data_IF_912393746059
#
_entry.id   IF_912393746059
#
_cell.length_a   1.000
_cell.length_b   1.000
_cell.length_c   1.000
_cell.angle_alpha   90.00
_cell.angle_beta   90.00
_cell.angle_gamma   90.00
#
_symmetry.space_group_name_H-M   'P 1'
#
loop_
_entity.id
_entity.type
_entity.pdbx_description
1 polymer ?
#
# COMPACT_ATOMS: atom_id res chain seq x y z
N UNK A 1 -9.84 23.85 -10.06
CA UNK A 1 -9.87 22.51 -9.31
C UNK A 1 -9.92 23.46 -7.81
N UNK A 2 -10.53 22.64 -6.65
CA UNK A 2 -10.53 23.09 -5.24
C UNK A 2 -8.72 22.60 -4.66
N UNK A 3 -8.58 22.42 -5.21
CA UNK A 3 -7.08 21.80 -5.11
C UNK A 3 -5.96 22.51 -6.21
N UNK A 4 -5.88 23.24 -6.87
CA UNK A 4 -5.28 24.67 -7.52
C UNK A 4 -4.41 24.84 -6.65
N UNK A 5 -3.05 24.82 -6.89
CA UNK A 5 -1.95 25.58 -5.93
C UNK A 5 -1.78 24.49 -4.58
N UNK A 6 -2.37 23.15 -4.28
CA UNK A 6 -1.85 22.30 -3.51
C UNK A 6 -1.60 20.93 -3.84
N UNK A 7 -1.39 20.82 -5.04
CA UNK A 7 -0.83 19.16 -5.61
C UNK A 7 -0.04 19.99 -6.76
N UNK A 8 1.33 19.16 -6.70
CA UNK A 8 2.57 19.28 -7.16
C UNK A 8 2.21 18.12 -8.10
N UNK A 9 2.47 17.58 -9.42
CA UNK A 9 3.12 16.41 -9.76
C UNK A 9 4.43 16.61 -10.67
N UNK A 10 4.98 15.45 -10.40
CA UNK A 10 6.58 15.15 -10.54
C UNK A 10 6.29 13.97 -11.36
N UNK A 11 6.98 13.95 -12.82
CA UNK A 11 7.26 12.86 -13.97
C UNK A 11 8.56 11.88 -13.54
N UNK A 12 8.88 11.60 -12.60
CA UNK A 12 10.11 11.08 -12.08
C UNK A 12 9.16 9.20 -11.73
N UNK A 13 10.53 8.64 -11.70
CA UNK A 13 10.50 7.47 -10.98
C UNK A 13 11.41 8.10 -9.13
N UNK A 14 10.29 6.76 -8.28
CA UNK A 14 10.58 7.51 -6.95
C UNK A 14 12.15 7.30 -6.39
N UNK A 15 12.75 6.25 -7.00
CA UNK A 15 14.10 6.04 -6.62
C UNK A 15 14.90 7.43 -6.97
N UNK A 16 14.40 8.22 -8.22
CA UNK A 16 15.09 9.52 -8.00
C UNK A 16 14.04 11.28 -7.96
N UNK A 17 13.33 10.79 -6.65
CA UNK A 17 12.90 11.47 -6.25
C UNK A 17 13.47 11.83 -4.90
N UNK A 18 13.20 13.02 -4.44
CA UNK A 18 14.19 13.59 -3.35
C UNK A 18 13.26 14.82 -2.86
N UNK A 19 13.33 14.65 -1.49
CA UNK A 19 12.69 16.12 -0.55
C UNK A 19 13.47 16.15 0.19
N UNK A 20 14.01 17.48 0.38
CA UNK A 20 14.62 17.69 2.09
C UNK A 20 13.88 17.79 3.20
N UNK A 21 12.10 18.20 3.13
CA UNK A 21 11.54 18.51 4.62
C UNK A 21 11.01 16.95 4.75
N UNK A 22 10.96 16.36 3.49
CA UNK A 22 10.23 14.78 3.96
C UNK A 22 8.92 15.22 4.02
N UNK A 23 7.98 14.01 4.50
CA UNK A 23 6.43 13.89 4.07
C UNK A 23 5.81 13.49 5.70
N UNK A 24 4.91 13.99 5.73
CA UNK A 24 3.97 13.39 7.18
C UNK A 24 3.53 12.35 7.05
N UNK A 25 2.97 11.76 5.61
CA UNK A 25 2.43 11.06 5.25
C UNK A 25 2.70 10.88 3.69
N UNK A 26 3.21 9.15 3.71
CA UNK A 26 3.46 8.85 2.17
C UNK A 26 2.09 7.70 1.86
N UNK A 27 1.41 7.86 0.79
CA UNK A 27 1.06 6.40 0.34
C UNK A 27 0.93 5.94 -1.32
N UNK A 28 1.00 4.23 -0.87
CA UNK A 28 1.62 3.27 -2.10
C UNK A 28 0.39 2.83 -2.35
N UNK A 29 0.39 2.30 -3.73
CA UNK A 29 -0.56 1.30 -4.41
C UNK A 29 0.81 0.22 -4.89
N UNK A 30 1.69 -0.15 -4.54
CA UNK A 30 3.09 -0.52 -5.41
C UNK A 30 2.49 -1.67 -6.13
N UNK A 31 3.44 -1.74 -7.55
CA UNK A 31 2.95 -2.58 -8.88
C UNK A 31 3.48 -4.39 -8.12
N UNK A 32 2.73 -5.13 -7.80
CA UNK A 32 2.81 -6.25 -7.35
C UNK A 32 3.43 -7.50 -8.31
N UNK A 33 4.49 -7.57 -8.52
CA UNK A 33 5.26 -8.50 -9.64
C UNK A 33 5.93 -10.14 -8.47
N UNK A 34 5.10 -9.96 -8.12
CA UNK A 34 6.07 -11.62 -6.96
C UNK A 34 6.06 -12.21 -8.26
N UNK A 35 7.04 -12.80 -8.88
CA UNK A 35 7.46 -13.84 -9.28
C UNK A 35 6.47 -14.76 -9.18
N UNK A 36 5.46 -14.64 -10.10
CA UNK A 36 4.98 -15.97 -10.80
C UNK A 36 5.82 -16.92 -11.52
N UNK A 37 6.08 -17.72 -11.11
CA UNK A 37 7.16 -19.31 -11.03
C UNK A 37 5.83 -19.68 -11.62
N UNK A 38 4.85 -19.97 -12.59
CA UNK A 38 4.31 -20.53 -12.56
C UNK A 38 3.85 -20.06 -13.81
N UNK A 39 4.59 -19.38 -14.89
CA UNK A 39 4.39 -18.84 -16.17
C UNK A 39 5.42 -19.56 -17.38
N UNK A 40 5.27 -20.48 -17.92
CA UNK A 40 6.76 -21.10 -19.07
C UNK A 40 7.19 -19.97 -20.48
N UNK A 41 6.28 -18.34 -20.20
CA UNK A 41 6.69 -16.98 -21.05
C UNK A 41 7.50 -16.68 -20.63
N UNK A 42 8.71 -17.35 -20.67
CA UNK A 42 10.15 -16.78 -19.72
C UNK A 42 10.34 -15.02 -20.74
N UNK A 43 10.34 -15.12 -21.72
CA UNK A 43 10.37 -13.60 -22.27
C UNK A 43 9.70 -12.66 -22.25
N UNK A 44 8.16 -13.14 -21.71
CA UNK A 44 7.37 -11.79 -21.21
C UNK A 44 7.62 -11.85 -19.61
N UNK A 45 8.12 -12.71 -19.06
CA UNK A 45 8.83 -12.36 -17.43
C UNK A 45 9.65 -11.34 -17.49
N UNK A 46 10.55 -11.58 -18.43
CA UNK A 46 12.04 -10.75 -18.33
C UNK A 46 11.63 -9.02 -18.87
N UNK A 47 10.65 -8.84 -19.39
CA UNK A 47 10.50 -7.56 -19.72
C UNK A 47 9.60 -6.91 -18.75
N UNK A 48 8.67 -8.19 -17.91
CA UNK A 48 8.20 -7.55 -16.72
C UNK A 48 8.69 -7.10 -15.12
N UNK A 49 10.13 -7.66 -15.70
CA UNK A 49 11.26 -7.52 -14.37
C UNK A 49 11.50 -6.42 -14.04
N UNK A 50 11.72 -5.92 -15.46
CA UNK A 50 12.40 -4.50 -15.41
C UNK A 50 11.72 -3.17 -14.49
N UNK A 51 9.97 -3.54 -15.04
CA UNK A 51 9.09 -2.51 -14.37
C UNK A 51 7.79 -2.91 -12.90
N UNK A 52 9.37 -3.48 -12.08
CA UNK A 52 8.69 -3.89 -10.81
C UNK A 52 9.68 -3.08 -9.78
N UNK A 53 8.95 -2.29 -8.89
CA UNK A 53 9.57 -1.53 -8.29
C UNK A 53 9.65 -2.98 -6.81
N UNK A 54 11.04 -3.43 -6.43
CA UNK A 54 11.22 -3.93 -4.84
C UNK A 54 10.51 -3.12 -4.01
N UNK A 55 10.16 -4.44 -3.47
CA UNK A 55 9.98 -3.77 -1.69
C UNK A 55 11.24 -2.94 -1.19
N UNK A 56 12.71 -3.90 -1.58
CA UNK A 56 13.46 -3.15 -0.03
C UNK A 56 13.94 -1.28 -1.22
N UNK A 57 13.84 -1.51 -2.61
CA UNK A 57 13.70 0.00 -2.77
C UNK A 57 13.00 0.82 -2.23
N UNK A 58 11.66 0.31 -2.43
CA UNK A 58 10.35 1.24 -1.80
C UNK A 58 10.64 1.52 -0.48
N UNK A 59 10.86 0.46 0.66
CA UNK A 59 11.26 1.17 1.64
C UNK A 59 12.22 1.78 1.81
N UNK A 60 13.59 1.61 1.09
CA UNK A 60 14.34 2.47 1.60
C UNK A 60 14.51 3.96 1.37
N UNK A 61 13.32 4.40 0.24
CA UNK A 61 12.70 5.92 0.03
C UNK A 61 11.78 5.90 0.40
N UNK A 62 11.04 5.29 1.00
CA UNK A 62 10.00 5.34 2.35
C UNK A 62 10.64 5.97 3.53
N UNK A 63 11.78 5.26 3.73
CA UNK A 63 12.43 5.55 4.77
C UNK A 63 13.39 7.10 4.79
N UNK A 64 13.84 7.22 3.94
CA UNK A 64 14.39 8.71 3.26
C UNK A 64 13.39 8.97 3.31
N UNK A 65 12.33 9.31 2.97
CA UNK A 65 11.30 10.17 2.53
C UNK A 65 10.50 10.69 4.03
N UNK A 66 10.17 10.11 4.84
CA UNK A 66 9.21 9.81 5.88
C UNK A 66 10.04 10.84 7.20
N UNK A 67 9.03 11.87 7.43
CA UNK A 67 9.64 12.53 8.33
C UNK A 67 9.13 11.49 9.94
N UNK A 68 10.13 11.40 10.94
CA UNK A 68 10.44 11.44 12.42
C UNK A 68 8.73 10.75 12.87
N UNK A 69 7.35 11.46 12.58
CA UNK A 69 6.41 10.94 13.18
C UNK A 69 5.46 10.50 11.66
N UNK A 70 6.04 10.28 10.60
CA UNK A 70 5.61 10.06 9.42
C UNK A 70 4.66 8.93 9.31
N UNK A 71 3.48 8.57 8.57
CA UNK A 71 3.06 7.19 8.55
C UNK A 71 3.12 6.93 7.24
N UNK A 72 3.80 5.39 6.46
CA UNK A 72 3.36 5.40 5.33
C UNK A 72 2.39 4.78 5.32
N UNK A 73 1.68 4.27 4.26
CA UNK A 73 0.34 3.66 3.91
C UNK A 73 0.52 3.07 2.62
N UNK A 74 0.42 1.18 3.01
CA UNK A 74 -0.11 0.85 1.21
C UNK A 74 -1.24 -0.46 1.44
N UNK A 75 -1.35 -0.25 0.19
CA UNK A 75 -2.41 -1.50 -0.27
C UNK A 75 -1.91 -2.58 -1.30
N UNK A 76 -1.80 -3.76 -0.76
CA UNK A 76 -1.04 -4.81 -1.00
C UNK A 76 -2.02 -6.19 -1.05
N UNK A 77 -1.63 -7.38 -1.50
CA UNK A 77 -2.11 -8.65 -2.08
C UNK A 77 -1.66 -8.89 -0.65
N UNK A 78 -2.92 -9.74 0.13
CA UNK A 78 -3.17 -10.38 1.16
C UNK A 78 -1.50 -11.44 1.43
N UNK A 79 -1.28 -12.36 0.59
CA UNK A 79 -0.33 -13.41 0.39
C UNK A 79 1.32 -12.86 0.46
N UNK A 80 1.02 -11.27 0.40
CA UNK A 80 2.84 -10.70 0.29
C UNK A 80 2.72 -9.74 1.35
N UNK A 81 1.86 -9.84 2.63
CA UNK A 81 2.08 -8.93 3.83
C UNK A 81 2.87 -9.52 4.87
N UNK A 82 3.45 -10.72 4.79
CA UNK A 82 4.70 -10.83 5.45
C UNK A 82 5.82 -11.01 4.84
N UNK A 83 6.29 -10.69 3.49
CA UNK A 83 7.21 -10.26 2.80
C UNK A 83 7.51 -8.94 2.90
N UNK A 84 6.10 -7.88 2.86
CA UNK A 84 6.01 -6.96 3.08
C UNK A 84 6.44 -5.75 4.53
N UNK A 85 5.89 -6.80 5.61
CA UNK A 85 6.16 -6.04 6.72
C UNK A 85 7.68 -6.42 7.58
N UNK A 86 8.50 -7.69 7.03
CA UNK A 86 9.83 -7.83 7.09
C UNK A 86 10.38 -6.73 6.25
N UNK A 87 10.20 -6.30 5.29
CA UNK A 87 10.99 -5.88 4.47
C UNK A 87 11.24 -4.09 5.42
N UNK A 88 9.76 -4.24 5.65
CA UNK A 88 9.79 -2.42 6.34
C UNK A 88 10.70 -2.70 7.89
N UNK A 89 10.67 -3.60 8.42
CA UNK A 89 11.29 -4.15 9.88
C UNK A 89 12.47 -3.59 9.15
N UNK A 90 13.21 -3.95 8.20
CA UNK A 90 15.03 -4.11 7.84
C UNK A 90 15.17 -2.36 7.66
N UNK A 91 13.82 -1.69 7.14
CA UNK A 91 14.59 -0.73 6.78
C UNK A 91 13.73 0.60 8.09
N UNK A 92 13.81 0.03 9.26
CA UNK A 92 13.65 0.79 10.71
C UNK A 92 12.05 1.60 10.80
N UNK A 93 11.00 0.21 9.56
CA UNK A 93 9.09 0.90 10.11
C UNK A 93 8.85 -0.40 10.62
N UNK A 94 8.08 0.09 11.45
CA UNK A 94 6.98 -0.82 12.43
C UNK A 94 6.06 -0.70 11.68
N UNK A 95 5.03 -2.35 11.57
CA UNK A 95 3.76 -1.97 11.03
C UNK A 95 2.86 -1.28 12.30
N UNK A 96 1.98 -0.60 12.28
CA UNK A 96 1.07 -0.18 13.36
C UNK A 96 -0.32 -0.55 13.39
N UNK A 97 -0.97 -0.52 11.89
CA UNK A 97 -2.05 -0.97 11.51
C UNK A 97 -2.20 -2.11 10.66
N UNK A 98 -3.37 -2.95 10.81
CA UNK A 98 -3.62 -3.62 9.40
C UNK A 98 -4.86 -3.78 9.50
N UNK A 99 -5.65 -3.92 8.50
CA UNK A 99 -6.55 -3.69 7.35
C UNK A 99 -7.26 -5.12 6.33
N UNK A 100 -7.52 -5.78 7.01
CA UNK A 100 -7.57 -6.98 5.59
C UNK A 100 -9.40 -6.58 5.16
N UNK A 101 -9.11 -7.00 3.76
CA UNK A 101 -10.25 -6.74 2.99
C UNK A 101 -10.75 -7.50 2.40
N UNK A 102 -11.92 -7.80 2.52
CA UNK A 102 -12.99 -9.06 1.74
C UNK A 102 -13.88 -8.54 1.14
N UNK A 103 -13.74 -9.52 -0.34
CA UNK A 103 -14.80 -8.51 -1.10
C UNK A 103 -16.10 -8.71 -0.56
N UNK A 104 -16.76 -9.99 -0.45
CA UNK A 104 -18.19 -10.31 0.64
C UNK A 104 -17.38 -11.13 1.80
N UNK A 105 -18.37 -11.44 3.00
CA UNK A 105 -18.17 -12.32 4.01
C UNK A 105 -17.31 -13.85 3.62
N UNK A 106 -17.99 -14.37 3.11
CA UNK A 106 -17.88 -15.47 2.47
C UNK A 106 -16.32 -15.71 2.09
N UNK A 107 -15.33 -14.65 1.12
CA UNK A 107 -14.69 -14.74 0.87
C UNK A 107 -13.12 -14.34 1.51
N UNK A 108 -12.54 -14.99 1.34
CA UNK A 108 -10.77 -14.72 2.07
C UNK A 108 -10.67 -13.69 1.98
N UNK A 109 -9.90 -12.54 2.54
CA UNK A 109 -9.33 -11.32 2.23
C UNK A 109 -8.29 -11.16 0.79
N UNK A 110 -8.69 -10.69 0.22
CA UNK A 110 -7.47 -10.52 -0.89
C UNK A 110 -6.97 -9.39 -1.55
N UNK A 111 -6.68 -8.01 -0.26
CA UNK A 111 -5.64 -7.30 -0.32
C UNK A 111 -5.95 -6.62 1.10
N UNK A 112 -4.72 -5.90 1.42
CA UNK A 112 -4.68 -5.44 2.99
C UNK A 112 -3.97 -4.24 3.12
N UNK A 113 -4.75 -3.36 3.97
CA UNK A 113 -3.98 -2.08 4.03
C UNK A 113 -3.27 -2.04 5.39
N UNK A 114 -1.88 -1.75 4.47
CA UNK A 114 -0.85 -1.45 6.00
C UNK A 114 -0.43 -0.14 6.59
N UNK A 115 -0.40 0.14 7.68
CA UNK A 115 0.44 1.74 8.08
C UNK A 115 1.34 1.14 8.32
N UNK A 116 2.62 2.01 8.44
CA UNK A 116 3.76 1.96 9.03
C UNK A 116 4.47 3.11 9.68
N UNK A 117 5.18 3.41 10.89
CA UNK A 117 5.95 4.03 11.76
C UNK A 117 7.35 3.96 12.06
N UNK A 118 7.87 4.88 12.53
CA UNK A 118 8.99 4.56 13.04
C UNK A 118 8.98 4.17 14.48
N UNK A 119 7.71 4.57 14.84
CA UNK A 119 7.37 4.39 16.06
C UNK A 119 7.83 2.76 16.66
N UNK A 120 8.50 2.14 17.06
CA UNK A 120 8.90 0.81 17.60
C UNK A 120 7.58 0.83 18.76
N UNK A 121 7.26 -0.08 19.51
CA UNK A 121 6.67 -0.37 21.16
C UNK A 121 4.88 -0.34 20.96
N UNK A 122 4.30 -0.05 19.87
CA UNK A 122 2.51 -0.54 20.24
C UNK A 122 1.97 -1.50 19.50
N UNK A 123 1.20 -1.98 20.49
CA UNK A 123 0.02 -3.30 19.90
C UNK A 123 -0.16 -2.67 18.46
N UNK A 124 0.06 -3.79 17.26
CA UNK A 124 -0.69 -3.33 16.09
C UNK A 124 -1.98 -3.55 16.13
N UNK A 125 -2.76 -2.66 15.62
CA UNK A 125 -4.07 -2.77 15.00
C UNK A 125 -4.36 -3.31 14.27
N UNK A 126 -5.32 -4.09 14.61
CA UNK A 126 -5.93 -5.23 13.10
C UNK A 126 -7.73 -5.10 13.48
N UNK A 127 -7.11 -4.91 12.12
CA UNK A 127 -8.96 -5.10 11.43
C UNK A 127 -9.27 -5.58 10.47
N UNK A 128 -10.89 -6.27 10.37
CA UNK A 128 -10.97 -7.03 9.18
C UNK A 128 -12.66 -6.40 8.56
N UNK A 129 -12.26 -5.61 6.88
CA UNK A 129 -13.71 -4.71 6.39
C UNK A 129 -14.16 -6.14 5.74
N UNK A 130 -15.32 -5.97 5.20
CA UNK A 130 -15.47 -6.22 3.31
C UNK A 130 -16.36 -4.87 2.87
N UNK A 131 -15.91 -5.55 1.42
CA UNK A 131 -16.65 -4.82 0.60
C UNK A 131 -17.87 -4.34 -0.22
N UNK A 132 -19.12 -5.67 0.46
CA UNK A 132 -20.20 -6.26 -0.03
C UNK A 132 -20.59 -6.71 0.56
N UNK A 133 -22.07 -6.64 1.42
CA UNK A 133 -23.02 -7.61 2.10
C UNK A 133 -23.23 -8.79 0.95
N UNK A 134 -23.97 -9.54 1.87
CA UNK A 134 -24.61 -10.80 1.44
C UNK A 134 -25.48 -10.66 0.54
N UNK A 135 -26.47 -9.52 0.41
CA UNK A 135 -26.96 -8.81 -0.31
C UNK A 135 -26.53 -8.71 -2.07
N UNK A 136 -25.01 -8.36 -1.94
CA UNK A 136 -24.12 -7.77 -3.02
C UNK A 136 -24.39 -6.26 -3.21
N UNK A 137 -25.36 -5.49 -2.17
CA UNK A 137 -25.18 -3.86 -1.59
C UNK A 137 -23.28 -4.23 -0.76
N UNK A 138 -23.08 -2.42 -1.34
CA UNK A 138 -22.22 -1.83 -0.63
C UNK A 138 -22.04 -2.00 0.88
N UNK A 139 -20.83 -2.58 1.30
CA UNK A 139 -21.09 -2.65 3.21
C UNK A 139 -21.08 -0.57 3.53
N UNK A 140 -21.64 -0.68 4.69
CA UNK A 140 -21.67 0.83 5.19
C UNK A 140 -20.43 1.44 5.11
N UNK A 141 -19.17 0.79 5.89
CA UNK A 141 -18.03 0.80 6.10
C UNK A 141 -17.55 1.25 4.82
N UNK A 142 -17.66 0.34 3.47
CA UNK A 142 -17.03 0.87 2.35
C UNK A 142 -17.95 2.25 1.08
N UNK A 143 -19.36 2.53 1.78
CA UNK A 143 -20.22 3.63 1.18
C UNK A 143 -19.30 4.80 1.77
N UNK A 144 -19.32 4.74 3.30
CA UNK A 144 -19.24 5.86 4.18
C UNK A 144 -17.94 5.90 3.50
N UNK A 145 -17.02 5.49 3.30
CA UNK A 145 -15.81 5.63 2.72
C UNK A 145 -15.65 6.49 1.22
N UNK A 146 -16.49 6.00 0.72
CA UNK A 146 -16.14 6.23 -1.09
C UNK A 146 -17.44 6.91 -1.31
N UNK A 147 -18.19 7.40 -0.44
CA UNK A 147 -19.65 7.83 -1.61
C UNK A 147 -19.31 9.12 -2.04
N UNK A 148 -18.50 10.10 -1.72
CA UNK A 148 -17.97 11.52 -2.19
C UNK A 148 -17.34 11.57 -3.57
N UNK A 149 -16.36 9.89 -3.98
CA UNK A 149 -16.25 9.79 -4.56
C UNK A 149 -16.49 9.22 -6.02
N UNK A 150 -17.93 8.31 -6.18
CA UNK A 150 -18.80 7.90 -6.89
C UNK A 150 -19.50 9.14 -7.72
N UNK A 151 -19.94 9.10 -8.89
CA UNK A 151 -20.89 9.70 -9.21
C UNK A 151 -22.03 9.47 -9.10
N UNK A 152 -22.87 9.72 -9.11
CA UNK A 152 -24.53 9.18 -8.71
C UNK A 152 -24.84 9.53 -9.87
#
# INVERSE_FOLDING_TARGET
SRFAGRVEVFETAIQQFHDAAGFDSIVSNPPFFQNSLKNPDTRRAAARHSDSLPFSMLFEKVAALLTSDGVFSAVIPTECVSAFIAEGSLHGLSVVRRCDVRTTPRKAPRRSLLAFSRRAGGEMERTEVVLQETNGQRSEWYDALTHDFYIR
#
